data_IF_142724790194
#
_entry.id   IF_142724790194
#
_cell.length_a   1.000
_cell.length_b   1.000
_cell.length_c   1.000
_cell.angle_alpha   90.00
_cell.angle_beta   90.00
_cell.angle_gamma   90.00
#
_symmetry.space_group_name_H-M   'P 1'
#
loop_
_entity.id
_entity.type
_entity.pdbx_description
1 polymer ?
#
# COMPACT_ATOMS: atom_id res chain seq x y z
N UNK A 1 7.47 -27.05 -0.32
CA UNK A 1 7.41 -25.60 0.12
C UNK A 1 8.08 -24.59 -0.58
N UNK A 2 7.47 -23.72 -1.36
CA UNK A 2 8.19 -22.53 -2.05
C UNK A 2 7.68 -21.38 -1.33
N UNK A 3 8.42 -20.17 -0.81
CA UNK A 3 7.66 -19.14 -0.44
C UNK A 3 7.92 -17.81 -1.39
N UNK A 4 7.07 -17.47 -2.25
CA UNK A 4 7.58 -16.23 -2.65
C UNK A 4 7.59 -15.11 -2.22
N UNK A 5 8.01 -13.40 -2.48
CA UNK A 5 8.46 -12.84 -1.38
C UNK A 5 8.64 -11.70 -2.52
N UNK A 6 7.75 -10.57 -2.11
CA UNK A 6 7.71 -9.24 -3.12
C UNK A 6 7.86 -8.21 -2.25
N UNK A 7 8.02 -6.96 -2.73
CA UNK A 7 8.45 -5.72 -2.14
C UNK A 7 8.08 -4.83 -2.95
N UNK A 8 7.01 -3.38 -2.34
CA UNK A 8 6.96 -2.18 -3.13
C UNK A 8 7.21 -1.38 -2.01
N UNK A 9 7.04 0.53 -2.60
CA UNK A 9 6.92 1.42 -1.91
C UNK A 9 5.86 2.37 -2.72
N UNK A 10 5.32 2.96 -1.80
CA UNK A 10 4.13 3.64 -1.60
C UNK A 10 4.19 5.44 -1.13
N UNK A 11 5.26 6.00 -1.29
CA UNK A 11 5.82 6.91 -0.38
C UNK A 11 6.56 7.84 -1.24
N UNK A 12 7.01 7.79 -2.27
CA UNK A 12 7.83 8.42 -3.39
C UNK A 12 6.72 8.85 -4.63
N UNK A 13 6.00 8.57 -5.25
CA UNK A 13 5.40 9.54 -5.90
C UNK A 13 5.27 10.69 -5.31
N UNK A 14 5.38 11.70 -6.30
CA UNK A 14 5.93 11.85 -7.65
C UNK A 14 7.20 11.90 -7.61
N UNK A 15 8.31 12.06 -6.32
CA UNK A 15 9.80 12.57 -6.59
C UNK A 15 10.90 11.54 -7.58
N UNK A 16 10.55 10.68 -8.57
CA UNK A 16 11.29 10.63 -9.49
C UNK A 16 12.10 9.18 -9.17
N UNK A 17 11.83 8.54 -7.92
CA UNK A 17 12.64 7.52 -7.29
C UNK A 17 12.08 6.06 -7.83
N UNK A 18 11.41 5.83 -9.06
CA UNK A 18 10.82 5.23 -9.51
C UNK A 18 11.71 4.21 -9.98
N UNK A 19 11.75 3.19 -10.06
CA UNK A 19 12.26 2.24 -11.40
C UNK A 19 11.49 2.71 -12.80
N UNK A 20 12.69 2.83 -13.76
CA UNK A 20 11.71 2.78 -15.17
C UNK A 20 12.95 1.87 -15.91
N UNK A 21 12.42 1.86 -17.13
CA UNK A 21 13.33 1.27 -18.24
C UNK A 21 14.98 1.95 -18.64
N UNK A 22 15.05 3.82 -18.21
CA UNK A 22 15.98 4.33 -18.14
C UNK A 22 16.87 4.54 -17.05
N UNK A 23 16.07 3.98 -15.72
CA UNK A 23 16.54 4.32 -14.20
C UNK A 23 16.63 3.15 -13.54
N UNK A 24 17.50 3.06 -12.45
CA UNK A 24 17.17 1.81 -11.56
C UNK A 24 16.34 3.27 -10.66
N UNK A 25 15.96 2.50 -9.65
CA UNK A 25 14.97 2.55 -8.80
C UNK A 25 13.99 2.06 -7.85
N UNK A 26 12.92 2.17 -7.35
CA UNK A 26 12.00 1.33 -6.49
C UNK A 26 10.84 0.80 -6.98
N UNK A 27 10.52 -0.20 -6.55
CA UNK A 27 8.92 -1.14 -7.47
C UNK A 27 8.24 -0.14 -6.44
N UNK A 28 7.41 1.05 -7.78
CA UNK A 28 6.49 1.87 -6.78
C UNK A 28 5.54 1.99 -7.09
N UNK A 29 4.66 1.90 -5.57
CA UNK A 29 3.04 2.18 -6.24
C UNK A 29 2.42 3.54 -6.42
N UNK A 30 2.21 3.94 -6.91
CA UNK A 30 1.87 5.71 -7.16
C UNK A 30 0.09 5.92 -5.90
N UNK A 31 0.31 6.37 -5.57
CA UNK A 31 -0.63 7.36 -4.39
C UNK A 31 -1.14 8.53 -4.40
N UNK A 32 -1.83 9.03 -4.81
CA UNK A 32 -2.62 10.26 -4.97
C UNK A 32 -3.46 11.02 -3.48
N UNK A 33 -3.28 11.84 -3.35
CA UNK A 33 -3.77 12.59 -2.30
C UNK A 33 -4.70 13.83 -2.84
N UNK A 34 -6.09 13.46 -1.91
CA UNK A 34 -6.59 15.51 -2.07
C UNK A 34 -7.02 15.62 -0.66
N UNK A 35 -7.82 16.76 -0.49
CA UNK A 35 -7.73 18.06 0.26
C UNK A 35 -9.53 18.54 0.57
N UNK A 36 -10.06 17.47 1.08
CA UNK A 36 -11.27 18.20 1.09
C UNK A 36 -11.17 18.62 2.38
N UNK A 37 -12.64 20.70 2.45
CA UNK A 37 -12.54 21.18 3.65
C UNK A 37 -13.14 20.38 4.80
N UNK A 38 -13.19 20.66 5.80
CA UNK A 38 -14.38 19.61 6.94
C UNK A 38 -15.49 20.00 6.78
N UNK A 39 -16.37 19.41 6.93
CA UNK A 39 -18.29 19.46 6.53
C UNK A 39 -18.17 20.90 7.70
N UNK A 40 -17.87 20.95 8.93
CA UNK A 40 -18.21 22.14 9.61
C UNK A 40 -17.51 23.04 9.26
N UNK A 41 -17.61 23.94 8.65
CA UNK A 41 -16.59 25.17 8.40
C UNK A 41 -16.60 26.32 9.34
N UNK A 42 -17.76 26.80 10.03
CA UNK A 42 -18.11 27.15 11.32
C UNK A 42 -16.94 27.17 12.37
N UNK A 43 -16.35 26.26 12.26
CA UNK A 43 -15.41 26.29 13.71
C UNK A 43 -13.94 26.17 12.73
N UNK A 44 -13.49 27.73 13.00
CA UNK A 44 -11.92 28.01 12.70
C UNK A 44 -10.86 26.95 12.89
N UNK A 45 -9.53 26.05 12.00
CA UNK A 45 -8.83 25.48 12.65
C UNK A 45 -8.76 23.99 12.89
N UNK A 46 -9.94 23.12 12.33
CA UNK A 46 -9.99 22.28 12.04
C UNK A 46 -9.27 21.96 10.42
N UNK A 47 -8.40 20.57 10.98
CA UNK A 47 -7.71 19.89 9.56
C UNK A 47 -8.76 19.44 8.57
N UNK A 48 -8.45 19.36 7.55
CA UNK A 48 -9.48 18.82 6.30
C UNK A 48 -9.35 17.47 6.32
N UNK A 49 -10.29 17.23 5.59
CA UNK A 49 -10.19 15.72 5.29
C UNK A 49 -8.73 15.53 4.43
N UNK A 50 -8.08 14.18 4.49
CA UNK A 50 -7.08 13.69 3.94
C UNK A 50 -7.98 12.25 3.12
N UNK A 51 -7.77 12.93 1.80
CA UNK A 51 -8.56 11.55 1.04
C UNK A 51 -6.74 11.27 0.37
N UNK A 52 -6.73 9.38 0.37
CA UNK A 52 -5.89 8.62 -0.22
C UNK A 52 -6.54 7.54 -1.28
N UNK A 53 -6.04 7.27 -2.18
CA UNK A 53 -6.06 6.18 -3.36
C UNK A 53 -5.44 6.09 -4.30
N UNK A 54 -5.00 4.47 -4.36
CA UNK A 54 -3.71 3.89 -5.12
C UNK A 54 -4.45 4.19 -6.64
N UNK A 55 -3.56 4.52 -7.64
CA UNK A 55 -3.38 4.61 -8.77
C UNK A 55 -3.77 3.05 -9.57
N UNK A 56 -4.99 3.60 -10.71
CA UNK A 56 -5.44 2.17 -10.94
C UNK A 56 -4.59 1.36 -11.91
N UNK A 57 -3.44 1.83 -12.84
CA UNK A 57 -2.12 1.10 -13.36
C UNK A 57 -1.73 0.79 -12.49
N UNK A 58 -0.90 1.44 -11.34
CA UNK A 58 -0.01 0.66 -10.64
C UNK A 58 -0.72 -0.66 -9.61
N UNK A 59 -1.82 -0.37 -9.64
CA UNK A 59 -2.88 -1.41 -9.07
C UNK A 59 -3.00 -2.90 -10.09
N UNK A 60 -2.73 -2.44 -11.51
CA UNK A 60 -3.02 -3.14 -12.31
C UNK A 60 -1.37 -4.48 -12.45
N UNK A 61 -0.47 -3.69 -12.94
CA UNK A 61 0.46 -3.74 -12.90
C UNK A 61 1.16 -4.87 -11.39
N UNK A 62 0.72 -4.52 -10.31
CA UNK A 62 1.22 -4.77 -9.18
C UNK A 62 0.31 -6.50 -8.88
N UNK A 63 -1.05 -6.42 -9.21
CA UNK A 63 -1.73 -7.64 -9.01
C UNK A 63 -1.10 -8.96 -10.14
N UNK A 64 -0.41 -7.57 -11.39
CA UNK A 64 -0.41 -8.80 -12.29
C UNK A 64 1.00 -9.91 -12.23
N UNK A 65 2.06 -9.30 -11.28
CA UNK A 65 3.16 -9.66 -10.84
C UNK A 65 2.58 -10.79 -9.58
N UNK A 66 1.83 -10.33 -9.11
CA UNK A 66 1.61 -11.24 -7.67
C UNK A 66 0.92 -12.32 -8.00
N UNK A 67 0.43 -12.56 -9.39
CA UNK A 67 -0.32 -13.60 -9.82
C UNK A 67 0.38 -14.57 -10.36
N UNK A 68 1.63 -13.73 -10.93
CA UNK A 68 2.74 -15.02 -11.76
C UNK A 68 3.95 -15.30 -10.33
N UNK A 69 3.47 -14.46 -9.75
CA UNK A 69 4.54 -15.27 -8.06
C UNK A 69 4.08 -16.39 -7.73
N UNK A 70 2.83 -16.33 -8.00
CA UNK A 70 1.57 -17.09 -7.19
C UNK A 70 1.60 -18.46 -8.15
N UNK A 71 1.83 -18.60 -9.16
CA UNK A 71 1.75 -19.75 -10.15
C UNK A 71 3.21 -20.72 -9.62
N UNK A 72 4.14 -19.92 -8.95
CA UNK A 72 5.51 -20.28 -8.84
C UNK A 72 5.77 -20.87 -7.15
N UNK A 73 4.70 -20.39 -6.38
CA UNK A 73 5.36 -20.29 -4.80
C UNK A 73 4.04 -21.31 -4.45
N UNK A 74 4.03 -21.56 -3.01
CA UNK A 74 3.24 -22.21 -2.60
C UNK A 74 2.78 -20.92 -1.57
N UNK A 75 3.62 -20.15 -1.31
CA UNK A 75 3.01 -18.94 -0.44
C UNK A 75 3.48 -17.52 -0.90
N UNK A 76 2.53 -16.79 -0.92
CA UNK A 76 2.86 -15.65 -1.64
C UNK A 76 3.17 -14.44 -0.50
N UNK A 77 4.18 -13.41 -0.01
CA UNK A 77 3.94 -12.79 1.01
C UNK A 77 4.36 -11.40 0.13
N UNK A 78 3.79 -10.11 0.25
CA UNK A 78 3.95 -9.19 -0.31
C UNK A 78 4.00 -8.37 0.96
N UNK A 79 5.27 -7.47 0.70
CA UNK A 79 5.68 -6.18 1.67
C UNK A 79 5.71 -4.48 1.08
N UNK A 80 5.27 -3.93 1.68
CA UNK A 80 5.07 -2.85 1.90
C UNK A 80 5.70 -1.24 2.25
N UNK A 81 6.65 -0.47 1.90
CA UNK A 81 7.12 0.43 2.24
C UNK A 81 5.86 1.99 2.68
N UNK A 82 5.24 2.25 3.38
CA UNK A 82 3.83 2.72 2.79
C UNK A 82 3.30 3.62 4.18
N UNK A 83 2.14 4.56 4.39
CA UNK A 83 1.69 5.01 5.26
C UNK A 83 2.42 6.39 5.73
N UNK A 84 2.08 7.06 6.95
CA UNK A 84 2.49 8.59 7.07
C UNK A 84 2.63 8.29 8.59
N UNK A 85 4.31 8.92 8.61
CA UNK A 85 4.97 8.55 9.70
C UNK A 85 4.52 8.74 10.83
N UNK A 86 4.48 8.26 12.18
CA UNK A 86 4.24 8.07 13.68
C UNK A 86 2.71 8.50 13.85
N UNK A 87 1.85 7.76 12.55
CA UNK A 87 0.34 7.59 12.77
C UNK A 87 0.31 6.02 13.89
N UNK A 88 -1.08 5.93 14.48
CA UNK A 88 -1.63 4.39 14.67
C UNK A 88 -2.39 4.04 13.96
N UNK A 89 -3.27 4.92 13.12
CA UNK A 89 -3.93 4.31 12.05
C UNK A 89 -3.67 4.47 10.50
N UNK A 90 -3.87 3.52 9.88
CA UNK A 90 -3.63 2.74 8.34
C UNK A 90 -4.56 4.56 8.00
N UNK A 91 -4.07 4.90 6.99
CA UNK A 91 -4.60 5.74 6.09
C UNK A 91 -5.56 5.01 4.40
N UNK A 92 -6.40 5.43 4.06
CA UNK A 92 -7.32 4.99 3.39
C UNK A 92 -6.32 3.76 1.79
N UNK A 93 -5.46 3.96 1.61
CA UNK A 93 -4.30 4.09 0.36
C UNK A 93 -3.79 2.27 0.72
N UNK A 94 -3.26 2.45 2.21
CA UNK A 94 -2.81 1.38 2.42
C UNK A 94 -3.41 0.37 2.71
N UNK A 95 -5.01 0.51 3.05
CA UNK A 95 -5.96 -0.98 2.93
C UNK A 95 -6.24 -0.61 1.92
N UNK A 96 -6.75 -0.29 0.87
CA UNK A 96 -7.12 -0.83 -0.34
C UNK A 96 -5.51 -1.32 -1.36
N UNK A 97 -4.34 -1.30 -1.23
CA UNK A 97 -3.28 -1.92 -1.55
C UNK A 97 -3.30 -3.10 -1.11
N UNK A 98 -3.51 -3.16 0.22
CA UNK A 98 -3.29 -4.16 1.35
C UNK A 98 -4.28 -5.50 0.52
N UNK A 99 -5.46 -4.89 0.55
CA UNK A 99 -6.80 -5.89 -0.30
C UNK A 99 -6.78 -5.91 -1.26
N UNK A 100 -6.35 -4.98 -2.24
CA UNK A 100 -5.75 -5.42 -3.70
C UNK A 100 -5.13 -6.94 -3.91
N UNK A 101 -4.05 -6.81 -3.30
CA UNK A 101 -2.56 -7.84 -3.11
C UNK A 101 -3.60 -8.84 -2.95
N UNK A 102 -3.98 -9.05 -1.54
CA UNK A 102 -5.09 -10.40 -1.48
C UNK A 102 -5.78 -10.93 -2.45
N UNK A 103 -6.79 -10.07 -3.29
CA UNK A 103 -7.33 -10.06 -4.15
C UNK A 103 -7.13 -10.63 -5.44
N UNK A 104 -5.17 -10.10 -5.95
CA UNK A 104 -4.24 -10.48 -6.34
C UNK A 104 -3.86 -12.24 -6.54
N UNK A 105 -3.96 -12.57 -4.87
CA UNK A 105 -3.36 -14.19 -4.47
C UNK A 105 -2.38 -13.70 -3.99
N UNK A 106 -1.87 -12.95 -2.79
CA UNK A 106 -0.86 -12.85 -1.57
C UNK A 106 -1.69 -13.92 -0.82
N UNK A 107 -0.69 -14.14 -0.09
CA UNK A 107 -1.64 -14.91 1.09
C UNK A 107 -0.97 -14.38 2.43
N UNK A 108 -0.13 -13.35 2.68
CA UNK A 108 0.41 -12.34 3.64
C UNK A 108 0.91 -11.12 3.48
N UNK A 109 0.34 -9.76 3.56
CA UNK A 109 0.96 -8.85 3.65
C UNK A 109 1.33 -8.59 4.85
N UNK A 110 2.43 -7.53 4.66
CA UNK A 110 3.25 -7.02 5.91
C UNK A 110 3.67 -5.21 4.95
N UNK A 111 3.23 -4.55 6.12
CA UNK A 111 3.28 -2.83 5.96
C UNK A 111 4.35 -2.77 7.15
N UNK A 112 5.48 -1.45 6.36
CA UNK A 112 6.23 -0.90 7.39
C UNK A 112 6.14 0.65 6.25
N UNK A 113 6.99 1.41 7.58
CA UNK A 113 6.92 3.00 7.14
C UNK A 113 6.67 3.88 8.11
N UNK A 114 5.16 3.77 8.55
CA UNK A 114 4.80 4.55 9.78
C UNK A 114 5.79 4.72 10.65
N UNK A 115 6.84 3.87 11.11
CA UNK A 115 7.66 3.67 12.26
C UNK A 115 7.10 3.39 13.41
N UNK A 116 5.58 2.89 13.92
CA UNK A 116 4.71 2.64 14.55
C UNK A 116 3.69 1.79 14.47
N UNK A 117 3.60 0.57 14.92
CA UNK A 117 2.80 -0.52 14.72
C UNK A 117 1.25 0.64 15.04
N UNK A 118 0.56 -0.51 13.90
CA UNK A 118 -0.62 0.08 13.34
C UNK A 118 -1.87 -0.92 13.58
N UNK A 119 -2.24 -1.44 12.72
CA UNK A 119 -3.63 -2.34 12.43
C UNK A 119 -3.05 -3.92 12.13
N UNK A 120 -3.57 -4.90 12.69
CA UNK A 120 -3.44 -6.32 12.07
C UNK A 120 -4.92 -6.77 11.79
N UNK A 121 -5.03 -7.23 11.06
CA UNK A 121 -6.49 -8.20 10.75
C UNK A 121 -6.62 -8.70 9.79
N UNK A 122 -7.65 -9.37 9.54
CA UNK A 122 -7.72 -10.59 8.55
C UNK A 122 -8.54 -10.31 7.56
N UNK A 123 -7.93 -10.67 6.72
CA UNK A 123 -8.93 -10.13 5.08
C UNK A 123 -8.93 -11.05 4.11
N UNK A 124 -10.02 -12.09 3.90
CA UNK A 124 -10.48 -13.43 3.33
C UNK A 124 -9.77 -14.19 3.96
N UNK A 125 -9.55 -14.62 5.46
CA UNK A 125 -9.05 -15.19 6.60
C UNK A 125 -7.12 -15.47 6.13
N UNK A 126 -7.07 -13.85 5.50
CA UNK A 126 -5.43 -13.54 4.92
C UNK A 126 -4.85 -12.44 6.15
N UNK A 127 -3.63 -12.82 6.75
CA UNK A 127 -3.28 -11.71 7.51
C UNK A 127 -3.13 -10.73 7.05
N UNK A 128 -3.15 -9.57 7.55
CA UNK A 128 -2.73 -7.64 6.82
C UNK A 128 -1.82 -7.34 8.19
N UNK A 129 -0.92 -7.12 8.20
CA UNK A 129 0.01 -6.37 8.82
C UNK A 129 0.19 -5.47 8.35
N UNK A 130 -0.41 -3.94 9.19
CA UNK A 130 0.11 -2.46 9.08
C UNK A 130 0.96 -1.88 10.46
N UNK A 131 2.22 -1.90 9.71
CA UNK A 131 3.04 -1.13 10.68
C UNK A 131 4.33 -0.40 10.32
#
# INVERSE_FOLDING_TARGET
>A
MKVGFMQYAATVFPTNHAATEHQPGIAEIKVYTAYQPPKNLDKPGQPPYVITWMDEESKALMVGDIKKLKEEADIVIVSYHWGVSDTREPVSYQTDIARAAIDGGADVVFGHGPHRYQKIELYKNKPVFTA
#
